data_IF_285771729384
#
_entry.id   IF_285771729384
#
_cell.length_a   1.000
_cell.length_b   1.000
_cell.length_c   1.000
_cell.angle_alpha   90.00
_cell.angle_beta   90.00
_cell.angle_gamma   90.00
#
_symmetry.space_group_name_H-M   'P 1'
#
loop_
_entity.id
_entity.type
_entity.pdbx_description
1 polymer ?
#
# COMPACT_ATOMS: atom_id res chain seq x y z
N UNK A 1 -6.45 19.67 -12.08
CA UNK A 1 -6.37 18.45 -12.64
C UNK A 1 -7.10 17.56 -11.32
N UNK A 2 -7.97 16.67 -11.26
CA UNK A 2 -9.24 16.22 -9.94
C UNK A 2 -8.35 15.64 -9.31
N UNK A 3 -8.51 15.42 -7.96
CA UNK A 3 -7.37 14.52 -6.94
C UNK A 3 -7.96 13.37 -6.82
N UNK A 4 -9.12 12.88 -7.26
CA UNK A 4 -9.95 11.59 -7.96
C UNK A 4 -8.31 10.94 -8.71
N UNK A 5 -8.22 11.85 -10.01
CA UNK A 5 -7.91 11.43 -11.30
C UNK A 5 -6.28 10.98 -10.68
N UNK A 6 -5.40 11.04 -10.10
CA UNK A 6 -4.00 11.12 -9.58
C UNK A 6 -4.24 10.21 -8.37
N UNK A 7 -5.11 9.88 -8.12
CA UNK A 7 -5.41 8.74 -7.07
C UNK A 7 -5.22 7.14 -7.71
N UNK A 8 -6.28 7.44 -8.65
CA UNK A 8 -6.44 6.44 -9.64
C UNK A 8 -4.98 6.03 -10.47
N UNK A 9 -4.50 7.09 -11.00
CA UNK A 9 -3.16 7.02 -11.59
C UNK A 9 -2.22 6.40 -10.27
N UNK A 10 -1.64 6.75 -9.59
CA UNK A 10 -1.19 6.58 -8.21
C UNK A 10 -0.98 4.35 -8.25
N UNK A 11 -2.61 4.52 -8.11
CA UNK A 11 -2.60 2.80 -7.82
C UNK A 11 -2.15 2.30 -8.73
N UNK A 12 -2.63 2.67 -10.81
CA UNK A 12 -2.13 1.73 -11.56
C UNK A 12 -0.29 1.67 -11.37
N UNK A 13 0.12 3.14 -11.09
CA UNK A 13 1.37 2.40 -10.85
C UNK A 13 1.76 1.63 -9.57
N UNK A 14 1.38 1.60 -8.66
CA UNK A 14 1.57 0.62 -7.86
C UNK A 14 0.99 -1.01 -7.70
N UNK A 15 0.04 -0.81 -8.79
CA UNK A 15 -0.02 -2.28 -9.46
C UNK A 15 0.92 -2.89 -10.50
N UNK A 16 1.06 -2.14 -11.54
CA UNK A 16 2.47 -2.20 -12.31
C UNK A 16 3.53 -2.19 -12.08
N UNK A 17 3.83 -1.95 -10.27
CA UNK A 17 5.68 -2.10 -9.71
C UNK A 17 5.44 -3.53 -9.15
N UNK A 18 4.06 -4.49 -8.74
CA UNK A 18 4.37 -5.61 -8.08
C UNK A 18 4.21 -5.06 -6.74
N UNK A 19 4.15 -3.99 -5.97
CA UNK A 19 3.95 -3.56 -4.88
C UNK A 19 3.07 -4.92 -3.78
N UNK A 20 1.96 -4.99 -4.46
CA UNK A 20 0.84 -5.96 -4.17
C UNK A 20 0.90 -7.32 -3.62
N UNK A 21 2.19 -7.63 -4.10
CA UNK A 21 2.45 -8.84 -4.60
C UNK A 21 3.23 -9.27 -3.30
N UNK A 22 2.62 -10.24 -1.84
CA UNK A 22 3.53 -10.66 -0.97
C UNK A 22 3.93 -11.22 -0.93
N UNK A 23 4.26 -12.53 -0.13
CA UNK A 23 4.79 -13.89 0.37
C UNK A 23 3.57 -15.15 0.60
N UNK A 24 3.86 -16.17 0.34
CA UNK A 24 3.05 -17.76 1.03
C UNK A 24 3.49 -17.53 2.50
N UNK A 25 3.80 -16.57 3.51
CA UNK A 25 3.93 -16.55 4.71
C UNK A 25 2.73 -15.63 5.22
N UNK A 26 1.89 -15.56 6.22
CA UNK A 26 1.18 -14.79 6.58
C UNK A 26 1.66 -14.48 8.35
N UNK A 27 2.16 -13.39 8.70
CA UNK A 27 2.27 -13.34 10.20
C UNK A 27 0.94 -12.75 10.97
N UNK A 28 0.33 -13.07 12.30
CA UNK A 28 -0.51 -12.39 12.64
C UNK A 28 -1.13 -10.94 13.11
N UNK A 29 0.45 -10.46 12.87
CA UNK A 29 -0.15 -8.71 12.64
C UNK A 29 -0.50 -8.09 11.38
N UNK A 30 -0.05 -8.90 10.34
CA UNK A 30 -0.26 -8.71 8.64
C UNK A 30 -1.62 -9.14 8.32
N UNK A 31 -2.38 -9.46 8.72
CA UNK A 31 -3.68 -10.05 8.25
C UNK A 31 -4.65 -9.24 8.05
N UNK A 32 -4.48 -8.12 8.66
CA UNK A 32 -5.75 -6.97 8.73
C UNK A 32 -5.36 -5.83 7.17
N UNK A 33 -4.25 -6.83 6.47
CA UNK A 33 -3.33 -5.75 5.32
C UNK A 33 -3.21 -6.82 4.36
N UNK A 34 -4.08 -8.02 3.96
CA UNK A 34 -4.04 -8.83 3.28
C UNK A 34 -5.23 -9.17 2.81
N UNK A 35 -5.68 -9.25 1.68
CA UNK A 35 -6.95 -9.17 0.94
C UNK A 35 -7.14 -10.62 0.86
N UNK A 36 -6.38 -11.26 -0.14
CA UNK A 36 -6.79 -12.92 -0.55
C UNK A 36 -5.23 -13.18 -0.81
N UNK A 37 -5.03 -14.53 -1.56
CA UNK A 37 -3.97 -15.42 -2.02
C UNK A 37 -4.56 -15.58 -3.67
N UNK A 38 -3.55 -15.03 -4.24
CA UNK A 38 -3.06 -15.48 -5.64
C UNK A 38 -3.38 -16.99 -6.13
N UNK A 39 -3.49 -17.53 -7.20
CA UNK A 39 -3.52 -18.81 -7.89
C UNK A 39 -2.14 -19.42 -7.68
N UNK A 40 -0.69 -18.82 -7.43
CA UNK A 40 0.29 -19.31 -6.64
C UNK A 40 0.45 -19.39 -5.17
N UNK A 41 -0.27 -18.93 -4.89
CA UNK A 41 -0.28 -19.06 -3.27
C UNK A 41 0.35 -17.79 -2.65
N UNK A 42 0.79 -16.82 -2.78
CA UNK A 42 1.01 -15.87 -2.36
C UNK A 42 0.12 -14.32 -1.73
N UNK A 43 0.16 -14.32 -0.68
CA UNK A 43 -0.99 -13.18 -0.20
C UNK A 43 -0.61 -11.64 -1.06
N UNK A 44 -1.81 -11.54 -1.49
CA UNK A 44 -2.17 -10.20 -1.93
C UNK A 44 -1.99 -8.77 -0.55
N UNK A 45 -1.52 -7.58 -0.72
CA UNK A 45 -2.05 -6.77 -0.25
C UNK A 45 -2.89 -5.94 -0.84
N UNK A 46 -3.54 -5.39 0.26
CA UNK A 46 -4.81 -4.06 0.03
C UNK A 46 -4.38 -2.83 -1.04
N UNK A 47 -4.78 -2.73 -1.83
CA UNK A 47 -4.17 -1.51 -2.23
C UNK A 47 -4.41 0.03 -1.69
N UNK A 48 -6.05 0.05 -1.30
CA UNK A 48 -5.88 1.45 -1.03
C UNK A 48 -5.53 1.45 0.42
N UNK A 49 -5.46 0.56 1.83
CA UNK A 49 -4.81 0.55 3.07
C UNK A 49 -3.45 0.78 3.07
N UNK A 50 -2.60 0.25 1.41
CA UNK A 50 -1.20 0.53 1.47
C UNK A 50 -0.74 2.37 1.29
N UNK A 51 -1.73 2.87 0.23
CA UNK A 51 -1.76 3.67 0.17
C UNK A 51 -1.58 4.95 0.83
N UNK A 52 -2.75 4.41 1.63
CA UNK A 52 -3.36 5.31 2.59
C UNK A 52 -2.02 5.57 3.89
N UNK A 53 -1.72 4.59 4.31
CA UNK A 53 -0.18 4.07 4.96
C UNK A 53 0.66 4.61 4.75
N UNK A 54 1.50 4.62 2.86
CA UNK A 54 2.45 5.59 2.48
C UNK A 54 2.31 7.24 2.79
N UNK A 55 1.20 7.94 2.56
CA UNK A 55 0.61 8.87 2.77
C UNK A 55 0.61 9.24 4.37
N UNK A 56 0.26 8.63 5.06
CA UNK A 56 0.25 8.61 6.51
C UNK A 56 2.03 8.81 7.18
N UNK A 57 2.72 8.22 6.59
CA UNK A 57 3.74 7.94 6.76
C UNK A 57 4.93 9.02 6.11
N UNK A 58 4.30 10.00 5.02
CA UNK A 58 4.74 11.09 4.44
C UNK A 58 4.71 11.97 5.28
N UNK A 59 3.23 12.05 6.10
CA UNK A 59 2.97 13.27 6.70
C UNK A 59 3.44 13.19 7.60
N UNK A 60 4.25 12.00 8.59
CA UNK A 60 4.51 12.00 10.12
C UNK A 60 5.78 12.03 9.60
N UNK A 61 6.64 11.43 8.42
CA UNK A 61 7.95 12.28 7.97
C UNK A 61 8.25 13.75 7.58
N UNK A 62 7.32 14.30 7.16
CA UNK A 62 7.14 15.75 7.01
C UNK A 62 7.11 16.42 8.28
N UNK A 63 6.58 16.20 9.13
CA UNK A 63 5.68 16.71 10.38
C UNK A 63 7.19 16.66 11.69
N UNK A 64 7.98 15.15 10.99
CA UNK A 64 8.87 15.02 12.18
C UNK A 64 10.32 15.97 11.57
N UNK A 65 10.69 16.17 10.51
CA UNK A 65 11.33 16.73 9.77
C UNK A 65 11.06 18.09 10.40
N UNK A 66 10.32 19.09 9.94
CA UNK A 66 9.49 20.53 9.87
C UNK A 66 9.87 20.86 11.44
N UNK A 67 10.18 20.27 12.37
CA UNK A 67 10.07 20.24 14.00
C UNK A 67 11.02 20.83 14.59
N UNK A 68 12.54 19.82 13.91
CA UNK A 68 14.13 20.20 13.97
C UNK A 68 14.62 21.40 13.35
#
# INVERSE_FOLDING_TARGET
MSQQAEHEEIKKKILTTGIRVGTEVKTKFMIPYITQANPEGLYLFDLDITLNRIQTAARFIKNLILRK
#
